data_IF_271516320930
#
_entry.id   IF_271516320930
#
_cell.length_a   1.000
_cell.length_b   1.000
_cell.length_c   1.000
_cell.angle_alpha   90.00
_cell.angle_beta   90.00
_cell.angle_gamma   90.00
#
_symmetry.space_group_name_H-M   'P 1'
#
loop_
_entity.id
_entity.type
_entity.pdbx_description
1 polymer ?
#
# COMPACT_ATOMS: atom_id res chain seq x y z
N UNK A 1 -7.30 -28.08 -14.10
CA UNK A 1 -7.53 -27.32 -12.72
C UNK A 1 -7.78 -25.82 -13.14
N UNK A 2 -8.02 -25.35 -14.04
CA UNK A 2 -8.98 -24.07 -14.79
C UNK A 2 -10.22 -24.29 -15.31
N UNK A 3 -10.61 -25.69 -15.35
CA UNK A 3 -12.11 -26.44 -15.57
C UNK A 3 -13.18 -25.69 -14.84
N UNK A 4 -12.76 -25.61 -13.37
CA UNK A 4 -13.77 -25.16 -12.54
C UNK A 4 -14.02 -23.77 -12.71
N UNK A 5 -13.00 -22.69 -13.09
CA UNK A 5 -13.24 -21.07 -12.99
C UNK A 5 -13.29 -20.78 -14.07
N UNK A 6 -13.44 -21.73 -15.71
CA UNK A 6 -13.13 -21.26 -16.78
C UNK A 6 -14.09 -20.18 -17.04
N UNK A 7 -15.74 -20.31 -16.70
CA UNK A 7 -16.09 -18.80 -16.74
C UNK A 7 -16.00 -17.46 -15.96
N UNK A 8 -15.16 -17.69 -15.14
CA UNK A 8 -15.10 -16.63 -13.69
C UNK A 8 -13.22 -15.88 -13.94
N UNK A 9 -12.67 -16.75 -14.71
CA UNK A 9 -10.99 -16.36 -15.62
C UNK A 9 -10.92 -15.61 -16.45
N UNK A 10 -11.16 -14.61 -16.61
CA UNK A 10 -10.72 -13.76 -18.40
C UNK A 10 -9.52 -13.65 -18.29
N UNK A 11 -8.94 -14.55 -19.39
CA UNK A 11 -7.54 -14.54 -20.18
C UNK A 11 -7.17 -13.23 -21.30
N UNK A 12 -6.72 -12.40 -20.27
CA UNK A 12 -5.96 -11.40 -21.86
C UNK A 12 -4.80 -11.74 -22.63
N UNK A 13 -5.13 -11.42 -23.83
CA UNK A 13 -3.93 -12.08 -24.37
C UNK A 13 -3.22 -11.24 -24.75
N UNK A 14 -2.19 -10.95 -23.40
CA UNK A 14 -1.15 -9.84 -23.21
C UNK A 14 0.21 -11.25 -23.63
N UNK A 15 1.55 -10.34 -24.44
CA UNK A 15 2.50 -11.22 -24.19
C UNK A 15 3.01 -11.73 -22.74
N UNK A 16 2.67 -11.42 -21.52
CA UNK A 16 2.05 -11.99 -20.45
C UNK A 16 0.79 -12.30 -20.11
N UNK A 17 1.03 -13.90 -19.95
CA UNK A 17 -0.75 -13.94 -19.80
C UNK A 17 -0.83 -13.55 -18.31
N UNK A 18 -2.09 -12.95 -18.31
CA UNK A 18 -2.60 -12.05 -17.43
C UNK A 18 -4.23 -12.94 -17.30
N UNK A 19 -4.25 -13.88 -15.72
CA UNK A 19 -5.46 -14.11 -15.08
C UNK A 19 -6.92 -12.87 -14.67
N UNK A 20 -7.80 -12.76 -14.93
CA UNK A 20 -9.12 -11.84 -14.56
C UNK A 20 -9.46 -12.86 -13.87
N UNK A 21 -9.55 -12.72 -12.08
CA UNK A 21 -10.36 -13.14 -11.21
C UNK A 21 -12.15 -12.34 -11.10
N UNK A 22 -13.24 -12.57 -11.56
CA UNK A 22 -14.23 -12.28 -12.04
C UNK A 22 -15.76 -12.52 -10.78
N UNK A 23 -15.10 -13.67 -10.13
CA UNK A 23 -15.82 -13.83 -9.26
C UNK A 23 -15.28 -14.46 -7.74
N UNK A 24 -16.48 -13.95 -6.43
CA UNK A 24 -15.66 -14.29 -5.22
C UNK A 24 -15.04 -15.55 -4.44
N UNK A 25 -15.95 -16.45 -5.48
CA UNK A 25 -15.61 -17.82 -5.14
C UNK A 25 -14.29 -17.82 -5.32
N UNK A 26 -13.62 -17.70 -6.95
CA UNK A 26 -12.46 -17.71 -7.19
C UNK A 26 -11.57 -16.83 -6.26
N UNK A 27 -11.70 -15.80 -6.21
CA UNK A 27 -10.84 -14.58 -5.10
C UNK A 27 -10.47 -15.50 -4.04
N UNK A 28 -11.51 -15.57 -3.07
CA UNK A 28 -11.20 -17.08 -2.37
C UNK A 28 -10.63 -17.83 -2.58
N UNK A 29 -10.84 -18.68 -3.33
CA UNK A 29 -10.40 -20.18 -3.02
C UNK A 29 -9.01 -20.14 -4.10
N UNK A 30 -8.76 -18.95 -4.82
CA UNK A 30 -6.69 -18.73 -5.31
C UNK A 30 -6.08 -17.79 -4.19
N UNK A 31 -7.08 -16.86 -3.35
CA UNK A 31 -6.09 -15.49 -3.06
C UNK A 31 -6.25 -15.91 -1.77
N UNK A 32 -7.03 -16.65 -1.08
CA UNK A 32 -6.92 -17.17 0.49
C UNK A 32 -6.36 -18.35 1.00
N UNK A 33 -7.41 -19.44 0.57
CA UNK A 33 -6.90 -21.00 0.65
C UNK A 33 -5.90 -21.40 0.18
N UNK A 34 -5.49 -20.94 -1.08
CA UNK A 34 -4.22 -20.89 -2.05
C UNK A 34 -3.23 -19.80 -2.14
N UNK A 35 -3.63 -18.84 -1.46
CA UNK A 35 -2.30 -18.29 -1.00
C UNK A 35 -1.13 -18.16 -1.25
N UNK A 36 -0.01 -19.56 -1.20
CA UNK A 36 0.97 -19.64 -1.17
C UNK A 36 1.37 -19.78 -2.80
N UNK A 37 0.14 -20.27 -3.75
CA UNK A 37 0.80 -20.41 -4.83
C UNK A 37 0.27 -19.50 -6.08
N UNK A 38 -0.21 -18.24 -5.26
CA UNK A 38 -0.80 -16.89 -6.35
C UNK A 38 -0.12 -15.97 -5.91
N UNK A 39 -0.10 -15.91 -4.45
CA UNK A 39 0.69 -14.76 -3.51
C UNK A 39 1.78 -14.10 -4.19
N UNK A 40 2.74 -14.33 -4.95
CA UNK A 40 3.66 -14.03 -5.02
C UNK A 40 3.53 -13.04 -6.48
N UNK A 41 4.55 -11.74 -6.24
CA UNK A 41 4.48 -10.36 -7.12
C UNK A 41 5.31 -10.96 -8.83
N UNK A 42 4.66 -9.93 -10.08
CA UNK A 42 5.38 -10.44 -11.23
C UNK A 42 6.52 -9.77 -10.78
N UNK A 43 7.54 -9.69 -11.78
CA UNK A 43 8.65 -8.95 -12.21
C UNK A 43 8.50 -7.73 -12.80
N UNK A 44 8.83 -6.41 -11.66
CA UNK A 44 8.37 -5.20 -11.78
C UNK A 44 10.20 -4.81 -12.24
N UNK A 45 10.46 -4.52 -13.11
CA UNK A 45 11.83 -4.16 -14.05
C UNK A 45 12.06 -3.07 -13.52
N UNK A 46 11.37 -1.77 -13.73
CA UNK A 46 11.09 -0.53 -13.21
C UNK A 46 11.40 0.02 -11.95
N UNK A 47 10.56 -0.86 -11.09
CA UNK A 47 10.27 -0.36 -9.37
C UNK A 47 11.50 -0.95 -9.08
N UNK A 48 12.03 -2.77 -9.37
CA UNK A 48 12.96 -3.12 -8.65
C UNK A 48 13.87 -3.23 -9.14
N UNK A 49 14.06 -3.42 -10.33
CA UNK A 49 15.99 -3.45 -10.79
C UNK A 49 16.16 -1.83 -11.10
N UNK A 50 15.36 -1.04 -11.62
CA UNK A 50 15.91 0.17 -12.03
C UNK A 50 15.91 1.36 -10.66
N UNK A 51 14.73 1.11 -9.93
CA UNK A 51 14.65 1.92 -8.74
C UNK A 51 14.90 1.59 -7.40
N UNK A 52 15.51 0.18 -7.34
CA UNK A 52 16.26 -0.36 -5.81
C UNK A 52 14.86 -0.84 -5.07
N UNK A 53 13.80 -0.93 -5.14
CA UNK A 53 12.92 -1.11 -4.30
C UNK A 53 12.65 -2.52 -3.98
N UNK A 54 13.83 -3.55 -4.01
CA UNK A 54 13.96 -4.71 -3.87
C UNK A 54 12.92 -5.19 -2.48
N UNK A 55 13.10 -4.11 -1.47
CA UNK A 55 12.70 -4.40 -0.03
C UNK A 55 11.10 -3.73 0.06
N UNK A 56 10.37 -3.49 -0.90
CA UNK A 56 9.30 -3.07 -0.61
C UNK A 56 8.22 -3.91 -0.73
N UNK A 57 7.92 -4.46 0.77
CA UNK A 57 6.67 -5.31 0.55
C UNK A 57 4.97 -5.31 -0.50
N UNK A 58 5.00 -4.18 -0.63
CA UNK A 58 3.94 -4.15 -1.49
C UNK A 58 4.18 -5.12 -2.75
N UNK A 59 5.16 -4.98 -3.54
CA UNK A 59 5.59 -5.33 -4.64
C UNK A 59 7.00 -6.16 -5.11
N UNK A 60 7.66 -6.55 -3.85
CA UNK A 60 8.69 -7.34 -3.56
C UNK A 60 7.77 -8.88 -3.70
N UNK A 61 8.92 -10.24 -4.68
CA UNK A 61 8.12 -11.56 -4.83
C UNK A 61 8.04 -12.19 -3.75
N UNK A 62 7.29 -13.18 -3.40
CA UNK A 62 7.36 -13.72 -2.06
C UNK A 62 8.61 -14.72 -1.88
N UNK A 63 9.11 -14.62 -0.74
CA UNK A 63 10.39 -14.97 0.03
C UNK A 63 10.76 -15.14 1.02
N UNK A 64 11.68 -15.62 1.63
CA UNK A 64 12.19 -15.48 2.96
C UNK A 64 12.40 -14.67 3.61
N UNK A 65 12.58 -13.29 2.67
CA UNK A 65 13.00 -11.94 3.22
C UNK A 65 11.50 -11.65 3.58
N UNK A 66 10.32 -11.56 2.44
CA UNK A 66 9.07 -10.73 2.37
C UNK A 66 8.21 -11.42 3.67
N UNK A 67 8.34 -13.22 3.98
CA UNK A 67 7.32 -13.26 4.83
C UNK A 67 7.84 -12.68 6.00
N UNK A 68 9.45 -12.45 6.58
CA UNK A 68 9.58 -11.76 7.99
C UNK A 68 9.39 -10.54 7.77
N UNK A 69 9.70 -9.87 7.00
CA UNK A 69 9.19 -8.07 6.69
C UNK A 69 7.61 -8.25 7.06
N UNK A 70 6.96 -8.93 6.30
CA UNK A 70 5.53 -9.28 7.00
C UNK A 70 4.81 -9.42 8.23
N UNK A 71 5.99 -10.18 8.79
CA UNK A 71 5.52 -10.49 10.18
C UNK A 71 5.88 -9.12 10.67
N UNK A 72 7.01 -8.78 11.24
CA UNK A 72 7.33 -7.28 11.90
C UNK A 72 6.34 -6.66 11.47
N UNK A 73 5.82 -6.10 10.26
CA UNK A 73 4.68 -5.18 9.74
C UNK A 73 3.27 -5.29 10.86
N UNK A 74 3.09 -6.92 11.03
CA UNK A 74 1.81 -7.04 11.32
C UNK A 74 1.80 -7.37 12.91
N UNK A 75 3.16 -7.44 13.33
CA UNK A 75 3.53 -7.46 14.98
C UNK A 75 3.45 -6.08 15.27
N UNK A 76 3.41 -5.28 14.76
CA UNK A 76 3.60 -3.51 14.97
C UNK A 76 2.68 -2.85 14.71
N UNK A 77 1.50 -3.42 13.72
CA UNK A 77 0.06 -3.35 13.32
C UNK A 77 -0.92 -4.10 14.33
N UNK A 78 -0.74 -5.09 14.78
CA UNK A 78 -1.31 -5.87 15.61
C UNK A 78 -2.63 -5.18 16.47
N UNK A 79 -3.38 -6.11 16.49
CA UNK A 79 -4.76 -5.36 17.40
C UNK A 79 -4.38 -4.83 18.53
N UNK A 80 -3.41 -5.29 19.07
CA UNK A 80 -2.77 -5.04 20.79
C UNK A 80 -2.16 -3.92 20.78
N UNK A 81 -1.49 -3.77 19.48
CA UNK A 81 -0.18 -2.26 19.35
C UNK A 81 -1.09 -1.25 18.99
N UNK A 82 -2.23 -1.05 18.12
CA UNK A 82 -3.48 -0.05 17.63
C UNK A 82 -3.50 0.87 19.21
N UNK A 83 -3.61 0.71 20.06
CA UNK A 83 -3.68 1.09 21.22
C UNK A 83 -2.82 2.23 21.41
N UNK A 84 -1.48 1.84 21.56
CA UNK A 84 -0.29 2.73 21.51
C UNK A 84 -0.40 3.93 20.55
N UNK A 85 -0.86 3.70 19.40
CA UNK A 85 -1.18 4.68 18.50
C UNK A 85 -2.68 5.77 18.62
N UNK A 86 -3.18 5.49 19.58
CA UNK A 86 -4.44 6.09 19.60
C UNK A 86 -4.43 7.50 20.13
N UNK A 87 -3.47 7.67 20.93
CA UNK A 87 -2.97 9.53 20.95
C UNK A 87 -2.68 9.84 19.60
N UNK A 88 -2.12 9.48 19.09
CA UNK A 88 -1.83 10.02 17.69
C UNK A 88 -2.83 10.06 16.58
N UNK A 89 -3.68 8.82 16.45
CA UNK A 89 -4.43 9.12 15.57
C UNK A 89 -5.58 9.94 15.78
N UNK A 90 -5.67 10.11 17.66
CA UNK A 90 -6.73 11.05 17.99
C UNK A 90 -6.52 13.15 17.50
N UNK A 91 -5.27 13.14 17.94
CA UNK A 91 -5.23 14.46 17.28
C UNK A 91 -4.82 14.84 15.99
N UNK A 92 -4.29 13.81 15.29
CA UNK A 92 -4.30 14.04 14.05
C UNK A 92 -5.52 14.15 12.93
N UNK A 93 -6.77 12.96 13.43
CA UNK A 93 -7.81 13.25 13.64
C UNK A 93 -8.62 14.80 14.08
N UNK A 94 -8.25 15.28 14.95
CA UNK A 94 -8.76 16.58 15.55
C UNK A 94 -8.17 17.73 15.13
N UNK A 95 -6.86 17.75 14.44
CA UNK A 95 -6.40 18.50 13.16
C UNK A 95 -6.67 18.39 11.76
N UNK A 96 -7.19 17.36 11.43
CA UNK A 96 -7.78 17.17 10.40
C UNK A 96 -9.06 17.68 10.11
N UNK A 97 -10.11 17.91 11.40
CA UNK A 97 -11.41 18.64 11.52
C UNK A 97 -11.49 20.03 11.45
N UNK A 98 -10.30 20.30 12.23
CA UNK A 98 -10.01 22.23 12.11
C UNK A 98 -9.37 22.65 10.68
N UNK A 99 -8.50 21.50 9.68
CA UNK A 99 -7.72 22.19 8.77
C UNK A 99 -9.46 21.85 8.05
N UNK A 100 -9.95 20.95 7.68
CA UNK A 100 -11.52 21.10 6.72
C UNK A 100 -12.53 22.26 6.65
N UNK A 101 -12.52 22.52 8.31
CA UNK A 101 -13.40 23.67 9.16
C UNK A 101 -12.76 24.75 7.98
N UNK A 102 -11.59 25.18 8.37
CA UNK A 102 -11.37 26.24 7.76
C UNK A 102 -11.03 25.93 6.10
N UNK A 103 -10.83 25.24 5.87
CA UNK A 103 -10.47 25.30 4.14
C UNK A 103 -11.31 23.62 3.50
N UNK A 104 -12.63 23.85 3.53
CA UNK A 104 -13.48 22.42 3.16
C UNK A 104 -13.27 22.02 1.58
N UNK A 105 -12.80 22.68 0.61
CA UNK A 105 -12.85 23.14 -0.97
C UNK A 105 -11.19 21.96 -0.72
N UNK A 106 -10.08 21.71 0.04
CA UNK A 106 -9.14 20.77 -0.15
C UNK A 106 -9.06 19.73 0.26
N UNK A 107 -10.41 18.77 0.52
CA UNK A 107 -10.14 17.52 0.99
C UNK A 107 -9.43 16.41 0.59
N UNK A 108 -8.91 16.43 -0.91
CA UNK A 108 -7.93 15.70 -0.97
C UNK A 108 -6.76 15.63 -0.59
N UNK A 109 -5.95 17.30 0.05
CA UNK A 109 -5.05 17.62 0.38
C UNK A 109 -4.84 17.21 1.88
N UNK A 110 -6.18 17.55 2.29
CA UNK A 110 -6.35 17.62 4.06
C UNK A 110 -5.98 15.68 4.29
N UNK A 111 -6.38 14.99 3.77
CA UNK A 111 -6.80 13.80 3.72
C UNK A 111 -4.99 13.08 3.04
N UNK A 112 -4.18 13.42 2.29
CA UNK A 112 -3.46 13.20 2.01
C UNK A 112 -2.17 13.62 2.84
N UNK A 113 -2.33 15.06 3.58
CA UNK A 113 -1.19 15.27 5.11
C UNK A 113 -1.77 14.49 6.34
N UNK A 114 -3.06 13.86 6.58
CA UNK A 114 -3.35 13.20 7.43
C UNK A 114 -2.51 11.78 7.17
N UNK A 115 -2.71 11.27 6.24
CA UNK A 115 -1.68 10.05 6.07
C UNK A 115 -0.50 9.98 6.17
N UNK A 116 -0.17 10.61 5.45
CA UNK A 116 1.64 10.83 5.80
C UNK A 116 2.12 11.58 7.28
N UNK A 117 1.45 12.17 8.02
CA UNK A 117 1.26 12.50 8.90
C UNK A 117 1.12 11.06 10.48
N UNK A 118 0.32 10.43 10.13
CA UNK A 118 0.49 9.08 11.20
C UNK A 118 1.44 8.13 10.51
N UNK A 119 1.70 8.13 9.23
CA UNK A 119 2.74 7.23 9.09
C UNK A 119 3.92 7.27 8.99
N UNK A 120 4.52 8.75 8.84
CA UNK A 120 5.85 9.33 9.26
C UNK A 120 6.03 9.29 10.89
N UNK A 121 5.06 9.72 11.81
CA UNK A 121 4.93 9.43 13.02
C UNK A 121 4.96 8.12 13.91
N UNK A 122 4.30 7.11 13.19
CA UNK A 122 4.44 5.87 13.19
C UNK A 122 5.45 4.87 13.24
N UNK A 123 5.77 5.02 12.26
CA UNK A 123 6.93 4.56 11.79
C UNK A 123 8.64 5.17 11.75
N UNK A 124 8.61 6.49 12.04
CA UNK A 124 9.85 7.43 11.91
C UNK A 124 9.90 8.47 13.33
N UNK A 125 8.86 8.77 14.40
CA UNK A 125 8.68 9.27 15.30
C UNK A 125 8.99 11.17 14.60
N UNK A 126 8.68 10.99 13.65
CA UNK A 126 8.84 12.14 12.69
C UNK A 126 7.40 12.97 12.96
N UNK A 127 7.27 14.27 13.69
CA UNK A 127 6.36 14.92 13.69
C UNK A 127 6.03 16.15 12.48
N UNK A 128 5.14 16.18 11.79
CA UNK A 128 5.36 17.51 10.47
C UNK A 128 4.50 18.47 11.51
N UNK A 129 5.41 19.34 11.29
CA UNK A 129 5.03 20.48 11.74
C UNK A 129 4.19 22.02 10.65
N UNK A 130 4.46 21.37 9.69
CA UNK A 130 4.31 22.23 8.84
C UNK A 130 3.58 21.55 7.24
N UNK A 131 2.53 22.57 6.58
CA UNK A 131 2.07 21.54 5.02
C UNK A 131 2.91 21.38 4.38
N UNK A 132 3.75 21.94 4.14
CA UNK A 132 5.02 21.98 3.22
C UNK A 132 5.98 21.37 3.29
N UNK A 133 5.64 20.32 4.22
CA UNK A 133 6.82 19.31 4.69
C UNK A 133 7.52 19.08 3.53
N UNK A 134 9.46 18.81 3.76
CA UNK A 134 9.63 18.19 2.60
C UNK A 134 9.98 16.77 2.86
N UNK A 135 9.48 15.86 3.42
CA UNK A 135 9.74 14.29 3.61
C UNK A 135 8.06 14.23 2.73
N UNK A 136 7.36 15.01 2.69
CA UNK A 136 5.62 14.71 2.28
C UNK A 136 5.81 15.57 0.79
N UNK A 137 6.45 16.53 0.65
CA UNK A 137 6.53 16.86 -0.86
C UNK A 137 7.37 15.54 -1.38
N UNK A 138 8.48 15.08 -1.09
CA UNK A 138 9.53 14.31 -1.73
C UNK A 138 8.94 12.59 -2.15
N UNK A 139 8.27 12.23 -0.80
CA UNK A 139 7.38 11.16 -1.08
C UNK A 139 6.11 11.50 -2.01
N UNK A 140 5.55 12.61 -2.00
CA UNK A 140 4.71 12.93 -3.46
C UNK A 140 4.97 13.39 -4.85
N UNK A 141 5.92 13.70 -4.90
CA UNK A 141 6.89 13.88 -6.14
C UNK A 141 7.66 12.48 -6.34
N UNK A 142 8.29 11.36 -5.51
CA UNK A 142 8.50 10.23 -5.81
C UNK A 142 7.30 9.26 -6.19
N UNK A 143 6.44 9.34 -5.65
CA UNK A 143 5.18 8.63 -6.01
C UNK A 143 4.70 8.96 -7.37
N UNK A 144 4.50 10.44 -7.88
CA UNK A 144 4.02 10.62 -9.04
C UNK A 144 4.64 11.02 -10.22
N UNK A 145 6.36 10.71 -10.34
CA UNK A 145 7.13 10.54 -10.64
C UNK A 145 7.84 8.96 -10.77
N UNK A 146 7.42 7.97 -10.40
CA UNK A 146 7.51 6.90 -10.27
C UNK A 146 5.70 6.09 -11.18
N UNK A 147 4.67 6.43 -10.91
CA UNK A 147 3.58 6.60 -11.83
C UNK A 147 3.63 6.73 -13.21
N UNK A 148 4.37 8.07 -13.38
CA UNK A 148 4.33 8.76 -14.79
C UNK A 148 5.37 8.18 -15.68
N UNK A 149 6.70 7.48 -15.10
CA UNK A 149 7.70 6.97 -15.68
C UNK A 149 7.24 5.47 -16.09
N UNK A 150 5.91 4.86 -15.70
CA UNK A 150 5.47 3.62 -16.60
C UNK A 150 4.57 3.84 -18.03
N UNK A 151 4.40 5.05 -18.29
CA UNK A 151 3.39 5.30 -19.43
C UNK A 151 4.06 5.46 -20.47
#
# INVERSE_FOLDING_TARGET
>A
MFTKYQQSIMRRRSKTGAGILNSLEAAHDLLDKRSHNYSSRPRFVLLIEMLGWENNLAIGPYSSSWRLQRKWIQDALSKTRITEYHSILRERSCKLLLDIMAAPQNLEEHFARLNAAIVLEITYGYHISRADDDLVQLATQATLETASAGK
#
